data_IF_463504667020
#
_entry.id   IF_463504667020
#
_cell.length_a   1.000
_cell.length_b   1.000
_cell.length_c   1.000
_cell.angle_alpha   90.00
_cell.angle_beta   90.00
_cell.angle_gamma   90.00
#
_symmetry.space_group_name_H-M   'P 1'
#
loop_
_entity.id
_entity.type
_entity.pdbx_description
1 polymer ?
#
# COMPACT_ATOMS: atom_id res chain seq x y z
N UNK A 1 -34.98 5.90 -10.19
CA UNK A 1 -33.58 6.11 -9.42
C UNK A 1 -32.57 5.85 -10.30
N UNK A 2 -31.72 6.29 -10.93
CA UNK A 2 -30.49 5.38 -11.43
C UNK A 2 -29.63 5.39 -10.89
N UNK A 3 -29.45 4.31 -10.45
CA UNK A 3 -28.18 3.79 -9.48
C UNK A 3 -26.65 4.57 -10.36
N UNK A 4 -26.44 5.09 -10.12
CA UNK A 4 -24.64 5.60 -10.26
C UNK A 4 -23.72 4.21 -10.00
N UNK A 5 -23.72 2.87 -11.11
CA UNK A 5 -22.63 1.98 -11.16
C UNK A 5 -21.33 2.79 -10.90
N UNK A 6 -20.95 2.56 -9.31
CA UNK A 6 -19.72 3.27 -9.27
C UNK A 6 -18.66 2.26 -10.11
N UNK A 7 -17.89 3.76 -10.66
CA UNK A 7 -16.77 3.35 -11.78
C UNK A 7 -16.02 1.62 -11.61
N UNK A 8 -16.19 0.54 -12.07
CA UNK A 8 -15.79 -0.61 -11.70
C UNK A 8 -14.79 -0.14 -12.54
N UNK A 9 -13.63 -0.16 -12.00
CA UNK A 9 -12.14 0.12 -12.63
C UNK A 9 -11.64 -1.86 -13.11
N UNK A 10 -12.50 -1.62 -14.27
CA UNK A 10 -12.77 -2.63 -14.82
C UNK A 10 -11.12 -3.77 -15.68
N UNK A 11 -10.44 -2.87 -15.22
CA UNK A 11 -9.14 -3.62 -16.15
C UNK A 11 -8.40 -4.68 -14.84
N UNK A 12 -7.98 -5.92 -15.11
CA UNK A 12 -7.63 -6.80 -14.19
C UNK A 12 -6.25 -6.17 -14.17
N UNK A 13 -5.43 -5.37 -14.92
CA UNK A 13 -4.44 -5.05 -15.03
C UNK A 13 -4.36 -3.91 -13.91
N UNK A 14 -4.55 -3.11 -13.47
CA UNK A 14 -5.01 -1.81 -12.91
C UNK A 14 -5.46 -2.60 -11.58
N UNK A 15 -5.96 -3.49 -11.12
CA UNK A 15 -5.98 -4.05 -9.78
C UNK A 15 -4.95 -4.85 -9.18
N UNK A 16 -4.46 -5.48 -10.50
CA UNK A 16 -2.90 -6.31 -9.90
C UNK A 16 -1.63 -5.06 -9.61
N UNK A 17 -1.69 -4.02 -10.48
CA UNK A 17 -1.24 -3.24 -10.03
C UNK A 17 -0.87 -2.36 -9.12
N UNK A 18 -2.07 -2.15 -8.57
CA UNK A 18 -2.67 -1.69 -7.36
C UNK A 18 -2.56 -2.13 -6.02
N UNK A 19 -2.68 -3.90 -6.24
CA UNK A 19 -2.19 -4.77 -5.00
C UNK A 19 -0.85 -4.90 -4.93
N UNK A 20 -0.01 -4.97 -6.09
CA UNK A 20 1.52 -4.41 -6.01
C UNK A 20 1.80 -3.97 -5.11
N UNK A 21 1.29 -2.31 -5.39
CA UNK A 21 1.50 -1.14 -4.76
C UNK A 21 1.24 -0.90 -3.28
N UNK A 22 0.28 -1.96 -3.39
CA UNK A 22 -0.67 -1.83 -1.70
C UNK A 22 0.85 -2.78 -1.09
N UNK A 23 1.00 -4.00 -1.39
CA UNK A 23 2.28 -4.73 -1.03
C UNK A 23 3.34 -3.95 -0.18
N UNK A 24 3.92 -3.72 -1.55
CA UNK A 24 4.81 -2.31 -0.89
C UNK A 24 4.73 -1.48 -0.31
N UNK A 25 4.03 -1.15 -0.16
CA UNK A 25 3.72 0.03 0.87
C UNK A 25 3.69 -0.73 1.99
N UNK A 26 3.15 -1.88 2.23
CA UNK A 26 3.16 -2.93 3.70
C UNK A 26 4.50 -3.39 4.09
N UNK A 27 5.83 -3.56 3.24
CA UNK A 27 6.22 -4.28 3.68
C UNK A 27 7.02 -3.08 3.79
N UNK A 28 6.93 -1.88 2.80
CA UNK A 28 8.06 -0.87 3.57
C UNK A 28 7.68 -0.05 4.97
N UNK A 29 6.22 -0.06 5.58
CA UNK A 29 5.86 0.48 6.65
C UNK A 29 6.37 -0.73 7.92
N UNK A 30 6.14 -1.72 7.30
CA UNK A 30 6.35 -2.76 8.28
C UNK A 30 7.47 -3.06 8.61
N UNK A 31 8.67 -2.71 7.86
CA UNK A 31 10.49 -2.01 8.19
C UNK A 31 10.30 -1.08 8.65
N UNK A 32 10.09 0.03 8.42
CA UNK A 32 10.19 1.21 9.43
C UNK A 32 9.39 0.80 10.95
N UNK A 33 8.65 0.21 11.33
CA UNK A 33 7.88 -0.24 11.96
C UNK A 33 9.20 -0.97 12.82
N UNK A 34 9.77 -2.35 12.46
CA UNK A 34 10.85 -2.66 12.70
C UNK A 34 11.87 -1.87 13.18
N UNK A 35 12.18 -0.79 12.53
CA UNK A 35 13.17 -0.15 12.99
C UNK A 35 12.73 1.07 13.41
N UNK A 36 11.40 0.94 14.42
CA UNK A 36 10.88 2.15 15.48
C UNK A 36 10.73 3.39 15.10
N UNK A 37 10.50 3.65 13.36
CA UNK A 37 10.74 4.84 12.22
C UNK A 37 9.74 5.04 11.99
N UNK A 38 9.27 6.44 11.49
CA UNK A 38 8.44 7.12 10.61
C UNK A 38 8.99 7.20 9.08
N UNK A 39 8.22 7.36 8.07
CA UNK A 39 8.49 7.26 7.20
C UNK A 39 6.98 8.77 6.44
N UNK A 40 7.65 9.98 5.67
CA UNK A 40 6.72 10.11 5.03
C UNK A 40 5.94 9.77 3.89
N UNK A 41 5.36 10.26 2.81
CA UNK A 41 5.13 10.01 1.99
C UNK A 41 5.64 10.08 0.85
N UNK A 42 6.65 11.12 0.68
CA UNK A 42 7.35 11.85 -0.34
C UNK A 42 8.34 10.15 -0.58
N UNK A 43 9.17 10.28 0.93
CA UNK A 43 10.04 8.80 0.58
C UNK A 43 9.72 7.78 0.76
N UNK A 44 8.06 7.44 0.99
CA UNK A 44 7.39 6.40 0.88
C UNK A 44 7.33 6.39 -0.24
N UNK A 45 6.88 6.78 -1.59
CA UNK A 45 6.78 6.60 -2.88
C UNK A 45 8.02 6.58 -3.34
N UNK A 46 8.72 6.87 -3.30
CA UNK A 46 10.37 6.27 -3.97
C UNK A 46 10.71 5.07 -3.49
N UNK A 47 10.48 4.54 -2.24
CA UNK A 47 10.89 3.35 -1.47
C UNK A 47 10.07 2.46 -1.92
N UNK A 48 8.69 2.75 -2.49
CA UNK A 48 7.92 1.92 -3.24
C UNK A 48 8.13 1.20 -5.06
N UNK A 49 8.61 2.58 -5.58
CA UNK A 49 9.40 2.55 -6.36
C UNK A 49 10.38 1.35 -6.62
N UNK A 50 11.70 1.48 -6.19
CA UNK A 50 12.63 0.92 -5.86
C UNK A 50 12.01 -0.49 -5.84
N UNK A 51 11.24 -1.32 -4.71
CA UNK A 51 10.56 -2.46 -4.74
C UNK A 51 9.52 -2.57 -5.62
N UNK A 52 9.27 -1.88 -6.88
CA UNK A 52 8.42 -2.49 -7.86
C UNK A 52 9.37 -2.25 -9.17
N UNK A 53 11.02 -2.04 -8.69
CA UNK A 53 11.88 -1.71 -10.19
C UNK A 53 11.49 -0.98 -10.79
N UNK A 54 10.26 -0.02 -10.57
CA UNK A 54 10.06 1.52 -11.63
C UNK A 54 11.05 2.57 -11.46
N UNK A 55 11.67 2.57 -13.11
CA UNK A 55 12.43 3.95 -13.36
C UNK A 55 11.40 5.28 -13.33
N UNK A 56 11.22 6.13 -12.51
CA UNK A 56 10.66 7.15 -12.44
C UNK A 56 11.45 8.33 -13.01
N UNK A 57 11.32 8.50 -14.64
CA UNK A 57 12.26 9.64 -14.74
C UNK A 57 11.22 10.56 -15.08
N UNK A 58 10.47 11.33 -14.95
CA UNK A 58 9.48 12.00 -14.89
C UNK A 58 8.72 12.48 -13.95
N UNK A 59 8.73 13.78 -13.08
CA UNK A 59 8.03 14.59 -12.28
C UNK A 59 7.01 13.94 -12.33
N UNK A 60 6.03 14.03 -13.97
CA UNK A 60 4.73 13.81 -13.86
C UNK A 60 4.41 12.29 -13.32
N UNK A 61 5.20 11.23 -13.55
CA UNK A 61 5.15 9.85 -13.30
C UNK A 61 5.00 9.91 -11.64
N UNK A 62 6.25 10.78 -10.99
CA UNK A 62 6.26 10.46 -9.67
C UNK A 62 5.03 10.84 -8.89
N UNK A 63 4.72 12.14 -9.40
CA UNK A 63 3.54 12.66 -8.61
C UNK A 63 2.34 11.65 -8.67
N UNK A 64 2.18 10.92 -10.07
CA UNK A 64 1.13 9.94 -10.21
C UNK A 64 1.53 8.85 -9.11
N UNK A 65 2.40 8.42 -9.19
CA UNK A 65 2.92 7.32 -8.00
C UNK A 65 2.68 7.60 -6.79
N UNK A 66 2.87 8.84 -6.35
CA UNK A 66 3.22 9.73 -4.85
C UNK A 66 1.19 9.90 -4.62
N UNK A 67 0.58 10.33 -5.16
CA UNK A 67 -1.13 10.10 -5.30
C UNK A 67 -1.49 9.05 -5.00
N UNK A 68 -1.36 8.13 -5.91
CA UNK A 68 -1.50 6.32 -5.65
C UNK A 68 -0.97 5.90 -4.05
N UNK A 69 0.36 6.38 -3.94
CA UNK A 69 0.86 5.80 -2.83
C UNK A 69 -0.20 6.65 -1.79
N UNK A 70 -0.49 7.50 -1.56
CA UNK A 70 -1.43 8.47 -0.22
C UNK A 70 -2.33 8.07 -0.14
N UNK A 71 -3.23 7.32 -1.37
CA UNK A 71 -4.17 6.96 -1.48
C UNK A 71 -4.49 5.34 -1.27
N UNK A 72 -3.49 4.76 -1.31
CA UNK A 72 -3.48 3.47 -1.03
C UNK A 72 -2.90 3.12 0.38
N UNK A 73 -1.82 3.81 1.07
CA UNK A 73 -1.57 3.21 2.41
C UNK A 73 -2.41 3.16 3.38
N UNK A 74 -3.21 3.68 3.71
CA UNK A 74 -4.44 3.60 4.82
C UNK A 74 -5.12 2.10 4.19
N UNK A 75 -4.83 1.60 3.36
CA UNK A 75 -5.19 0.29 3.12
C UNK A 75 -4.28 -0.85 3.27
N UNK A 76 -3.23 -0.63 2.95
CA UNK A 76 -1.51 -1.13 3.52
C UNK A 76 -1.51 -1.56 4.74
N UNK A 77 -1.60 -0.22 5.83
CA UNK A 77 -2.05 -0.25 7.51
C UNK A 77 -3.22 -1.16 7.69
N UNK A 78 -4.09 -0.73 6.83
CA UNK A 78 -5.28 -1.37 7.86
C UNK A 78 -5.18 -3.05 7.44
N UNK A 79 -4.77 -3.91 6.38
CA UNK A 79 -4.40 -4.88 6.23
C UNK A 79 -2.95 -5.63 6.99
N UNK A 80 -1.68 -4.68 7.26
CA UNK A 80 -0.64 -4.83 8.61
C UNK A 80 -1.64 -5.10 10.05
N UNK A 81 -2.77 -3.93 10.16
CA UNK A 81 -3.21 -4.38 11.64
C UNK A 81 -4.12 -5.39 12.06
N UNK A 82 -4.82 -5.75 10.34
CA UNK A 82 -5.67 -7.25 10.69
C UNK A 82 -4.72 -8.59 10.87
N UNK A 83 -3.42 -8.57 10.17
CA UNK A 83 -2.28 -9.36 10.01
C UNK A 83 -2.20 -9.48 11.68
N UNK A 84 -1.68 -8.43 12.18
CA UNK A 84 -1.39 -8.19 13.77
C UNK A 84 -2.59 -8.64 14.81
N UNK A 85 -3.64 -8.51 14.55
CA UNK A 85 -4.21 -9.05 15.62
C UNK A 85 -4.73 -10.46 15.67
N UNK A 86 -4.94 -10.91 14.15
CA UNK A 86 -5.03 -12.27 13.97
C UNK A 86 -4.21 -13.10 14.43
N UNK A 87 -2.64 -12.81 14.45
CA UNK A 87 -1.86 -13.47 15.05
C UNK A 87 -2.00 -13.37 16.23
N UNK A 88 -2.09 -12.31 17.24
CA UNK A 88 -2.23 -11.95 18.11
C UNK A 88 -3.09 -12.48 18.95
N UNK A 89 -4.30 -12.69 18.31
CA UNK A 89 -5.63 -14.17 18.48
C UNK A 89 -5.14 -15.06 18.85
N UNK A 90 -4.36 -15.66 17.62
CA UNK A 90 -4.00 -17.16 17.98
C UNK A 90 -3.38 -17.64 18.90
N UNK A 91 -2.26 -16.65 19.36
CA UNK A 91 -1.79 -16.59 20.80
C UNK A 91 -2.49 -16.74 21.93
N UNK A 92 -3.71 -16.09 21.44
CA UNK A 92 -4.65 -15.75 23.14
C UNK A 92 -5.62 -17.39 23.16
N UNK A 93 -5.64 -17.91 22.20
CA UNK A 93 -6.33 -19.17 22.16
C UNK A 93 -5.56 -20.36 22.03
N UNK A 94 -3.97 -20.47 22.47
CA UNK A 94 -3.11 -21.62 22.75
C UNK A 94 -2.56 -21.29 24.61
N UNK A 95 -3.25 -20.62 25.17
CA UNK A 95 -3.10 -20.81 27.10
C UNK A 95 -4.29 -21.18 27.51
#
# INVERSE_FOLDING_TARGET
>A
MKASEAPTIQSPTWNEYRNRVIAAIADVENLMRQLNKGINSEVLAEEVAERLGMEIDTPAAYEALLKLVRATRPIAREGLRRISEQHSGQFLLAL
#
